data_IF_597731799869
#
_entry.id   IF_597731799869
#
_cell.length_a   1.000
_cell.length_b   1.000
_cell.length_c   1.000
_cell.angle_alpha   90.00
_cell.angle_beta   90.00
_cell.angle_gamma   90.00
#
_symmetry.space_group_name_H-M   'P 1'
#
loop_
_entity.id
_entity.type
_entity.pdbx_description
1 polymer ?
#
# COMPACT_ATOMS: atom_id res chain seq x y z
N UNK A 1 16.09 -12.16 6.91
CA UNK A 1 14.89 -12.24 7.59
C UNK A 1 14.61 -10.68 8.27
N UNK A 2 13.12 -10.84 8.48
CA UNK A 2 12.56 -9.68 8.81
C UNK A 2 11.67 -9.50 10.18
N UNK A 3 11.28 -8.20 10.87
CA UNK A 3 10.79 -8.60 12.07
C UNK A 3 9.60 -7.84 12.10
N UNK A 4 8.94 -8.00 11.70
CA UNK A 4 7.53 -7.55 11.27
C UNK A 4 6.59 -7.47 12.41
N UNK A 5 6.00 -6.42 13.43
CA UNK A 5 4.39 -6.23 13.71
C UNK A 5 3.44 -5.67 13.54
N UNK A 6 2.36 -6.44 13.39
CA UNK A 6 0.77 -5.86 13.61
C UNK A 6 0.92 -4.97 14.67
N UNK A 7 1.00 -3.33 14.61
CA UNK A 7 0.77 -2.42 15.33
C UNK A 7 -0.70 -1.54 15.31
N UNK A 8 -1.16 -1.39 16.64
CA UNK A 8 -2.54 -0.38 16.37
C UNK A 8 -2.07 1.12 16.74
N UNK A 9 -2.18 1.82 15.43
CA UNK A 9 -1.56 3.05 15.89
C UNK A 9 -2.69 3.96 15.47
N UNK A 10 -2.77 5.33 15.23
CA UNK A 10 -3.37 6.50 15.09
C UNK A 10 -2.69 6.84 13.31
N UNK A 11 -3.45 6.54 12.32
CA UNK A 11 -3.04 6.84 10.91
C UNK A 11 -3.79 8.28 10.78
N UNK A 12 -3.17 9.16 10.36
CA UNK A 12 -3.77 10.80 9.71
C UNK A 12 -3.47 10.70 7.96
N UNK A 13 -4.64 10.78 7.55
CA UNK A 13 -4.99 10.58 5.99
C UNK A 13 -4.44 12.36 5.56
N UNK A 14 -4.73 13.44 6.32
CA UNK A 14 -3.97 14.72 5.74
C UNK A 14 -3.72 15.17 6.66
N UNK A 15 -2.50 15.11 7.40
CA UNK A 15 -1.53 15.67 8.36
C UNK A 15 -0.85 16.75 8.19
N UNK A 16 -0.92 17.58 7.53
CA UNK A 16 -0.95 18.97 7.22
C UNK A 16 -2.31 19.69 7.04
N UNK A 17 -3.00 19.01 7.14
CA UNK A 17 -4.81 20.21 7.28
C UNK A 17 -5.14 20.60 5.93
N UNK A 18 -5.38 20.27 4.81
CA UNK A 18 -5.62 20.48 3.83
C UNK A 18 -4.98 20.00 2.29
N UNK A 19 -5.69 20.83 1.13
CA UNK A 19 -4.97 20.34 -0.23
C UNK A 19 -3.18 20.64 -0.05
N UNK A 20 -3.08 19.84 -0.57
CA UNK A 20 -1.17 20.43 -0.47
C UNK A 20 -0.61 20.61 -2.11
N UNK A 21 -1.60 20.22 -2.74
CA UNK A 21 -1.15 20.00 -4.45
C UNK A 21 -2.09 20.64 -4.97
N UNK A 22 -3.17 21.31 -4.97
CA UNK A 22 -3.91 21.87 -5.90
C UNK A 22 -4.19 23.53 -5.61
N UNK A 23 -4.65 24.63 -6.57
CA UNK A 23 -4.31 26.26 -6.22
C UNK A 23 -5.75 26.16 -6.32
N UNK A 24 -6.73 26.50 -5.66
CA UNK A 24 -7.84 27.32 -5.97
C UNK A 24 -9.23 26.53 -5.65
N UNK A 25 -10.21 27.27 -6.22
CA UNK A 25 -11.86 26.23 -6.01
C UNK A 25 -11.53 25.30 -6.29
N UNK A 26 -11.73 24.08 -5.99
CA UNK A 26 -12.26 22.83 -6.94
C UNK A 26 -13.50 22.85 -8.11
N UNK A 27 -13.54 22.69 -9.01
CA UNK A 27 -14.83 23.04 -10.33
C UNK A 27 -16.18 21.96 -9.78
N UNK A 28 -16.67 22.09 -10.52
CA UNK A 28 -17.97 21.82 -10.18
C UNK A 28 -17.87 20.05 -10.09
N UNK A 29 -16.95 19.29 -11.46
CA UNK A 29 -16.50 17.92 -11.45
C UNK A 29 -15.82 17.36 -10.15
N UNK A 30 -15.32 18.21 -9.89
CA UNK A 30 -14.53 17.98 -8.56
C UNK A 30 -15.30 18.05 -7.27
N UNK A 31 -16.13 18.44 -6.96
CA UNK A 31 -17.40 18.83 -6.13
C UNK A 31 -18.31 17.52 -6.53
N UNK A 32 -18.70 16.90 -7.08
CA UNK A 32 -19.42 15.87 -7.05
C UNK A 32 -19.36 15.25 -6.01
N UNK A 33 -20.88 15.55 -5.42
CA UNK A 33 -20.81 14.76 -3.91
C UNK A 33 -20.90 13.01 -3.88
N UNK A 34 -21.08 12.57 -5.17
CA UNK A 34 -21.24 10.85 -5.72
C UNK A 34 -19.70 10.82 -5.45
N UNK A 35 -18.62 11.92 -5.99
CA UNK A 35 -16.97 11.32 -6.02
C UNK A 35 -16.61 11.75 -4.40
N UNK A 36 -17.76 11.22 -3.05
CA UNK A 36 -17.81 10.60 -1.48
C UNK A 36 -16.34 11.38 -1.06
N UNK A 37 -16.48 11.90 0.24
CA UNK A 37 -15.16 11.81 0.69
C UNK A 37 -14.87 13.36 0.53
N UNK A 38 -15.88 14.00 0.81
CA UNK A 38 -16.17 15.95 1.57
C UNK A 38 -15.40 14.97 3.04
N UNK A 39 -14.51 15.01 3.25
CA UNK A 39 -13.87 14.52 4.34
C UNK A 39 -14.19 15.56 5.59
N UNK A 40 -14.98 15.31 6.60
CA UNK A 40 -15.07 15.96 7.49
C UNK A 40 -13.93 16.87 8.08
N UNK A 41 -13.49 17.46 7.93
CA UNK A 41 -12.30 18.60 8.71
C UNK A 41 -11.90 18.36 9.75
N UNK A 42 -12.89 17.14 10.96
CA UNK A 42 -12.20 17.15 12.15
C UNK A 42 -12.35 15.41 12.36
N UNK A 43 -12.18 14.93 10.66
CA UNK A 43 -12.24 13.37 10.78
C UNK A 43 -11.29 12.96 9.82
N UNK A 44 -9.71 13.58 9.90
CA UNK A 44 -9.01 12.51 9.12
C UNK A 44 -7.76 11.37 9.90
N UNK A 45 -8.09 11.16 11.10
CA UNK A 45 -7.63 10.68 11.60
C UNK A 45 -8.14 9.32 12.54
N UNK A 46 -7.18 8.04 11.87
CA UNK A 46 -8.05 6.58 12.22
C UNK A 46 -7.46 5.91 13.29
N UNK A 47 -8.04 5.14 14.19
CA UNK A 47 -7.58 3.74 14.77
C UNK A 47 -7.75 3.05 13.73
N UNK A 48 -6.15 2.61 13.36
CA UNK A 48 -5.55 1.31 12.30
C UNK A 48 -5.02 0.20 12.86
N UNK A 49 -4.63 -0.81 12.14
CA UNK A 49 -3.72 -1.77 12.49
C UNK A 49 -2.67 -1.98 11.52
N UNK A 50 -1.26 -1.52 11.73
CA UNK A 50 -0.07 -1.64 10.45
C UNK A 50 0.65 -2.30 10.20
N UNK A 51 1.83 -3.03 9.64
CA UNK A 51 2.38 -3.68 9.50
C UNK A 51 3.75 -2.61 9.75
N UNK A 52 4.60 -3.02 11.29
CA UNK A 52 5.74 -2.55 10.96
C UNK A 52 7.16 -3.41 11.07
N UNK A 53 8.25 -2.45 11.19
CA UNK A 53 9.66 -3.19 10.66
C UNK A 53 10.21 -3.28 12.54
N UNK A 54 10.81 -4.21 13.06
CA UNK A 54 11.71 -3.56 14.16
C UNK A 54 12.83 -3.87 14.06
N UNK A 55 14.12 -3.84 14.88
CA UNK A 55 15.11 -3.78 14.64
C UNK A 55 15.79 -5.22 14.89
N UNK A 56 15.24 -6.52 15.52
CA UNK A 56 15.00 -7.58 16.10
C UNK A 56 13.84 -8.36 16.89
N UNK A 57 14.35 -9.53 16.78
CA UNK A 57 12.99 -10.43 17.86
C UNK A 57 12.55 -9.83 19.22
N UNK A 58 13.26 -8.85 20.02
CA UNK A 58 12.55 -8.21 20.84
C UNK A 58 11.29 -7.47 20.88
N UNK A 59 11.30 -7.11 19.47
CA UNK A 59 10.26 -5.87 19.06
C UNK A 59 10.54 -5.28 20.04
N UNK A 60 11.23 -4.17 20.92
CA UNK A 60 11.29 -3.02 21.59
C UNK A 60 11.92 -2.00 20.65
N UNK A 61 12.33 -1.83 19.76
CA UNK A 61 12.96 -0.73 18.84
C UNK A 61 12.29 -1.07 17.87
N UNK A 62 11.27 -0.01 17.24
CA UNK A 62 11.23 0.07 15.86
C UNK A 62 12.40 0.50 14.83
N UNK A 63 12.42 -0.63 13.63
CA UNK A 63 13.20 0.14 12.84
C UNK A 63 13.36 1.10 11.81
N UNK A 64 13.86 2.45 12.00
CA UNK A 64 13.39 3.62 11.15
C UNK A 64 13.11 3.29 9.56
N UNK A 65 11.91 3.78 8.93
CA UNK A 65 11.69 3.70 7.72
C UNK A 65 12.88 4.99 6.93
N UNK A 66 13.81 4.04 5.83
CA UNK A 66 14.54 5.01 5.02
C UNK A 66 14.38 6.48 4.38
N UNK A 67 14.86 6.87 4.42
CA UNK A 67 13.81 8.18 3.57
C UNK A 67 13.40 8.13 2.14
N UNK A 68 14.48 7.22 1.22
CA UNK A 68 14.11 6.75 0.15
C UNK A 68 12.59 6.29 0.10
N UNK A 69 12.17 5.69 1.28
CA UNK A 69 10.64 4.70 1.56
C UNK A 69 9.58 5.24 2.24
N UNK A 70 10.14 6.63 2.75
CA UNK A 70 8.99 7.28 3.90
C UNK A 70 7.86 7.56 2.84
N UNK A 71 8.03 7.65 1.62
CA UNK A 71 6.85 7.40 0.37
C UNK A 71 5.49 6.35 0.27
N UNK A 72 5.97 5.25 1.26
CA UNK A 72 5.22 4.15 1.34
C UNK A 72 3.99 4.12 2.37
N UNK A 73 4.21 5.10 3.15
CA UNK A 73 3.14 5.77 3.75
C UNK A 73 2.20 4.69 4.92
N UNK A 74 1.11 4.58 4.77
CA UNK A 74 0.27 3.57 5.38
C UNK A 74 0.89 1.87 4.98
N UNK A 75 1.66 1.85 4.25
CA UNK A 75 1.75 0.46 3.58
C UNK A 75 3.07 -0.29 4.96
N UNK A 76 3.19 -1.32 4.60
CA UNK A 76 4.17 -2.36 5.54
C UNK A 76 5.38 -2.07 5.06
N UNK A 77 6.25 -2.75 5.53
CA UNK A 77 7.99 -2.50 5.24
C UNK A 77 8.08 -3.48 3.67
N UNK A 78 8.92 -2.58 2.96
CA UNK A 78 9.41 -3.34 1.94
C UNK A 78 10.05 -4.59 2.22
N UNK A 79 9.87 -5.96 1.40
CA UNK A 79 9.97 -6.93 1.94
C UNK A 79 11.05 -7.32 0.52
N UNK A 80 12.15 -7.69 0.48
CA UNK A 80 13.20 -7.81 -1.20
C UNK A 80 13.69 -9.40 -0.88
N UNK A 81 14.22 -9.71 -1.87
CA UNK A 81 14.61 -11.07 -1.82
C UNK A 81 15.10 -11.08 -3.75
N UNK A 82 16.54 -11.94 -3.80
CA UNK A 82 16.82 -12.18 -5.30
C UNK A 82 15.99 -13.89 -5.17
N UNK A 83 15.82 -13.92 -6.48
CA UNK A 83 15.77 -15.30 -7.18
C UNK A 83 16.42 -16.51 -6.45
N UNK A 84 16.15 -17.29 -5.72
CA UNK A 84 16.85 -18.76 -5.16
C UNK A 84 17.14 -18.08 -3.38
N UNK A 85 16.73 -17.32 -3.04
CA UNK A 85 16.83 -16.54 -1.53
C UNK A 85 15.41 -17.20 -0.43
N UNK A 86 15.33 -17.34 0.36
CA UNK A 86 14.40 -17.24 1.75
C UNK A 86 14.04 -16.16 1.87
N UNK A 87 12.87 -15.16 2.05
CA UNK A 87 12.39 -14.64 3.03
C UNK A 87 11.58 -15.35 4.08
N UNK A 88 12.35 -14.53 5.09
CA UNK A 88 11.51 -15.41 6.65
C UNK A 88 11.54 -14.33 7.38
N UNK A 89 10.10 -14.08 7.40
CA UNK A 89 9.22 -12.98 8.33
C UNK A 89 9.21 -13.51 9.70
N UNK A 90 9.64 -13.01 11.11
CA UNK A 90 9.13 -13.42 12.30
C UNK A 90 8.14 -12.51 12.65
N UNK A 91 6.62 -12.66 12.78
CA UNK A 91 5.52 -11.99 12.73
C UNK A 91 5.21 -11.97 14.25
N UNK A 92 5.12 -10.85 14.79
CA UNK A 92 4.64 -10.57 16.55
C UNK A 92 3.06 -9.53 16.19
N UNK A 93 1.91 -10.15 16.85
CA UNK A 93 0.98 -9.45 16.80
C UNK A 93 0.68 -8.56 17.94
N UNK A 94 1.18 -7.23 18.07
CA UNK A 94 1.05 -6.57 19.04
C UNK A 94 -0.40 -6.23 19.43
N UNK A 95 -1.36 -6.08 18.16
CA UNK A 95 -2.79 -5.49 17.96
C UNK A 95 -3.90 -6.37 19.13
N UNK A 96 -4.74 -5.81 18.81
CA UNK A 96 -6.26 -6.77 20.19
C UNK A 96 -6.58 -8.12 19.14
N UNK A 97 -6.59 -8.05 17.82
CA UNK A 97 -7.43 -9.07 17.47
C UNK A 97 -6.32 -10.13 16.53
N UNK A 98 -6.62 -10.94 16.39
CA UNK A 98 -5.72 -12.25 15.74
C UNK A 98 -5.37 -11.48 14.28
N UNK A 99 -4.19 -11.75 13.60
CA UNK A 99 -3.68 -11.26 12.16
C UNK A 99 -2.77 -12.59 11.97
N UNK A 100 -2.76 -11.94 10.82
CA UNK A 100 -1.72 -13.15 10.00
C UNK A 100 -0.86 -12.71 8.88
N UNK A 101 -0.01 -12.97 7.70
CA UNK A 101 0.62 -12.54 6.92
C UNK A 101 0.69 -13.52 5.68
N UNK A 102 -0.07 -13.30 4.65
CA UNK A 102 -0.07 -13.97 3.39
C UNK A 102 0.51 -13.32 2.07
N UNK A 103 1.39 -14.31 1.80
CA UNK A 103 2.51 -13.48 0.63
C UNK A 103 1.72 -13.70 -0.82
N UNK A 104 1.89 -12.84 -1.73
CA UNK A 104 1.50 -13.12 -3.13
C UNK A 104 2.82 -14.01 -3.79
N UNK A 105 3.11 -14.79 -4.78
CA UNK A 105 3.95 -14.70 -5.69
C UNK A 105 4.92 -16.08 -5.01
N UNK A 106 5.56 -15.57 -4.06
CA UNK A 106 6.69 -16.59 -3.46
C UNK A 106 6.02 -18.26 -3.34
N UNK A 107 6.96 -18.95 -2.77
CA UNK A 107 6.71 -20.44 -2.21
C UNK A 107 6.52 -20.53 -0.79
N UNK A 108 5.18 -21.14 -0.43
CA UNK A 108 5.41 -21.83 0.83
C UNK A 108 4.53 -22.80 1.20
N UNK A 109 4.59 -23.56 2.33
CA UNK A 109 4.11 -24.52 3.12
C UNK A 109 2.35 -24.05 3.74
N UNK A 110 2.01 -24.73 4.55
CA UNK A 110 0.59 -24.87 5.31
C UNK A 110 0.87 -24.54 6.71
N UNK A 111 2.09 -23.76 6.68
CA UNK A 111 2.57 -22.82 7.89
C UNK A 111 2.91 -21.90 8.17
N UNK A 112 2.83 -21.19 6.45
CA UNK A 112 3.62 -20.20 6.31
C UNK A 112 2.74 -19.55 4.84
N UNK A 113 1.66 -19.93 4.95
CA UNK A 113 0.31 -19.59 4.02
C UNK A 113 -0.71 -18.34 4.35
N UNK A 114 -0.74 -18.38 5.86
CA UNK A 114 -1.57 -17.30 6.68
C UNK A 114 -2.62 -17.24 6.45
N UNK A 115 -3.77 -18.39 6.00
CA UNK A 115 -4.81 -18.80 5.67
C UNK A 115 -5.70 -19.23 6.10
N UNK A 116 -6.96 -19.43 6.83
CA UNK A 116 -7.92 -20.51 6.86
C UNK A 116 -8.69 -21.00 6.03
N UNK A 117 -8.71 -22.27 5.02
CA UNK A 117 -10.14 -22.83 4.32
C UNK A 117 -10.18 -24.35 4.67
N UNK A 118 -11.06 -25.09 4.02
CA UNK A 118 -11.11 -26.45 3.40
C UNK A 118 -10.06 -27.01 2.92
N UNK A 119 -8.71 -27.06 3.32
CA UNK A 119 -7.86 -27.51 3.07
C UNK A 119 -7.06 -28.90 3.57
N UNK A 120 -7.91 -29.59 4.67
CA UNK A 120 -7.36 -30.73 5.57
C UNK A 120 -6.60 -30.24 6.36
N UNK A 121 -6.22 -29.13 6.33
CA UNK A 121 -4.86 -29.20 7.79
C UNK A 121 -5.78 -28.73 9.12
N UNK A 122 -5.09 -29.29 9.80
CA UNK A 122 -4.77 -29.45 11.62
C UNK A 122 -3.77 -28.93 12.20
N UNK A 123 -3.46 -28.64 13.43
CA UNK A 123 -2.62 -28.74 14.39
C UNK A 123 -1.66 -28.29 14.00
N UNK A 124 -0.42 -27.92 14.08
CA UNK A 124 0.56 -27.14 13.66
C UNK A 124 0.86 -26.44 12.49
N UNK A 125 -0.03 -26.51 11.42
CA UNK A 125 -0.39 -26.57 9.94
C UNK A 125 -0.93 -25.29 10.23
N UNK A 126 -2.27 -24.83 10.81
CA UNK A 126 -2.85 -23.42 11.03
C UNK A 126 -2.25 -22.93 12.37
N UNK A 127 -1.49 -22.83 12.92
CA UNK A 127 -0.59 -21.90 13.92
C UNK A 127 -0.37 -20.31 12.84
N UNK A 128 -0.49 -20.39 11.98
CA UNK A 128 -0.18 -19.57 10.87
C UNK A 128 -1.47 -18.66 10.55
N UNK A 129 -2.20 -19.15 10.24
CA UNK A 129 -3.71 -18.94 10.08
C UNK A 129 -3.86 -17.57 10.90
N UNK A 130 -4.19 -17.68 11.86
CA UNK A 130 -4.52 -16.61 13.04
C UNK A 130 -3.69 -16.39 13.85
N UNK A 131 -2.82 -15.35 14.23
CA UNK A 131 -1.95 -15.24 15.03
C UNK A 131 -2.41 -14.66 16.33
N UNK A 132 -2.57 -14.91 17.52
CA UNK A 132 -3.37 -14.34 18.34
C UNK A 132 -2.65 -12.83 18.86
N UNK A 133 -3.44 -11.85 19.56
CA UNK A 133 -2.84 -10.84 20.02
C UNK A 133 -1.76 -11.32 21.19
N UNK A 134 -0.93 -10.90 20.83
CA UNK A 134 0.56 -11.31 21.76
C UNK A 134 1.58 -12.36 21.19
N UNK A 135 0.79 -12.84 20.38
CA UNK A 135 1.44 -13.90 19.40
C UNK A 135 2.26 -14.12 18.83
N UNK A 136 3.27 -14.88 18.45
CA UNK A 136 4.36 -14.65 17.31
C UNK A 136 4.53 -16.13 16.50
N UNK A 137 4.82 -15.62 15.16
CA UNK A 137 4.88 -16.92 14.30
C UNK A 137 5.70 -16.24 13.28
N UNK A 138 6.57 -17.16 12.42
CA UNK A 138 7.93 -17.30 11.78
C UNK A 138 7.56 -18.05 10.28
N UNK A 139 7.15 -17.25 9.38
CA UNK A 139 6.65 -17.38 7.71
C UNK A 139 8.10 -17.79 7.37
N UNK A 140 8.32 -18.55 6.64
CA UNK A 140 9.08 -19.20 5.71
C UNK A 140 8.89 -19.47 4.03
N UNK A 141 9.14 -18.17 3.16
CA UNK A 141 8.68 -18.17 1.85
C UNK A 141 9.84 -18.33 0.72
N UNK A 142 10.18 -19.76 0.48
CA UNK A 142 11.03 -19.68 -0.56
C UNK A 142 10.78 -18.86 -1.55
N UNK A 143 11.62 -18.40 -2.72
CA UNK A 143 11.72 -17.77 -3.58
C UNK A 143 12.10 -18.55 -4.78
N UNK A 144 11.02 -19.27 -5.61
CA UNK A 144 11.79 -20.38 -6.58
C UNK A 144 11.98 -18.95 -8.20
N UNK A 145 12.32 -19.73 -9.06
CA UNK A 145 12.27 -19.06 -10.43
C UNK A 145 10.88 -18.16 -10.64
N UNK A 146 10.04 -18.77 -10.64
CA UNK A 146 8.42 -18.59 -10.69
C UNK A 146 8.20 -17.04 -10.10
N UNK A 147 8.62 -17.11 -9.03
CA UNK A 147 8.59 -15.93 -7.92
C UNK A 147 9.01 -14.65 -9.20
N UNK A 148 10.23 -14.71 -9.79
CA UNK A 148 11.10 -13.57 -10.32
C UNK A 148 9.78 -13.33 -11.50
N UNK A 149 10.63 -12.35 -12.04
CA UNK A 149 10.20 -12.04 -13.64
C UNK A 149 10.52 -12.63 -14.38
N UNK A 150 9.17 -13.12 -15.51
CA UNK A 150 9.67 -13.89 -16.82
C UNK A 150 10.16 -13.38 -17.97
N UNK A 151 10.25 -14.39 -18.72
CA UNK A 151 11.25 -13.79 -19.75
C UNK A 151 10.71 -12.55 -20.57
N UNK A 152 11.18 -11.53 -20.35
CA UNK A 152 11.02 -10.25 -21.47
C UNK A 152 10.45 -8.95 -20.67
N UNK A 153 10.15 -9.24 -18.94
CA UNK A 153 10.49 -8.41 -18.21
C UNK A 153 11.82 -7.86 -17.56
N UNK A 154 11.13 -7.17 -16.94
CA UNK A 154 12.93 -6.10 -16.52
C UNK A 154 13.14 -7.03 -15.38
N UNK A 155 13.97 -6.73 -14.70
CA UNK A 155 14.84 -7.52 -13.78
C UNK A 155 14.18 -7.45 -12.22
N UNK A 156 12.99 -7.68 -12.20
CA UNK A 156 11.74 -7.35 -11.06
C UNK A 156 10.75 -7.70 -11.22
N UNK A 157 9.95 -8.52 -10.07
CA UNK A 157 8.74 -9.12 -10.03
C UNK A 157 8.11 -8.78 -9.10
N UNK A 158 7.16 -7.87 -8.88
CA UNK A 158 6.26 -7.14 -7.87
C UNK A 158 5.22 -7.92 -7.38
N UNK A 159 5.01 -8.25 -5.96
CA UNK A 159 4.08 -9.02 -5.37
C UNK A 159 3.71 -8.21 -4.01
N UNK A 160 2.65 -8.54 -3.28
CA UNK A 160 2.41 -7.73 -2.27
C UNK A 160 2.35 -9.12 -1.36
N UNK A 161 1.71 -8.83 0.27
CA UNK A 161 1.62 -9.30 1.40
C UNK A 161 0.70 -8.82 2.15
N UNK A 162 -0.62 -9.41 2.82
CA UNK A 162 -1.61 -8.74 3.73
C UNK A 162 -1.70 -9.90 4.88
N UNK A 163 -2.78 -9.19 5.57
CA UNK A 163 -3.09 -10.28 6.31
C UNK A 163 -4.19 -10.76 6.12
N UNK A 164 -4.72 -11.93 6.09
CA UNK A 164 -5.83 -12.86 5.77
C UNK A 164 -6.51 -14.04 6.35
N UNK A 165 -7.05 -13.25 7.79
CA UNK A 165 -8.09 -13.53 8.79
C UNK A 165 -9.35 -13.23 8.29
N UNK A 166 -9.74 -12.05 7.74
CA UNK A 166 -10.31 -11.36 7.52
C UNK A 166 -10.34 -10.46 6.20
N UNK A 167 -9.75 -10.56 5.31
CA UNK A 167 -8.62 -10.25 4.25
C UNK A 167 -9.10 -8.67 3.88
N UNK A 168 -11.45 -8.46 3.98
CA UNK A 168 -11.76 -7.15 3.67
C UNK A 168 -11.18 -6.05 4.96
N UNK A 169 -11.23 -6.89 5.97
CA UNK A 169 -11.54 -5.95 7.05
C UNK A 169 -9.93 -5.55 7.56
N UNK A 170 -8.83 -6.38 7.44
CA UNK A 170 -7.94 -6.50 7.37
C UNK A 170 -7.16 -5.89 6.68
N UNK A 171 -7.22 -5.60 5.62
CA UNK A 171 -6.90 -4.93 4.56
C UNK A 171 -7.12 -2.96 4.91
N UNK A 172 -8.45 -3.21 4.96
CA UNK A 172 -9.21 -1.84 5.15
C UNK A 172 -8.76 -1.21 6.47
N UNK A 173 -8.40 -2.14 7.82
CA UNK A 173 -7.42 -1.72 8.67
C UNK A 173 -5.90 -1.48 8.47
N UNK A 174 -5.17 -1.33 7.39
CA UNK A 174 -4.17 -1.29 6.91
C UNK A 174 -3.33 -2.36 7.34
N UNK A 175 -3.45 -3.87 7.02
CA UNK A 175 -2.42 -4.76 7.05
C UNK A 175 -2.33 -4.90 5.53
N UNK A 176 -1.25 -4.20 5.03
CA UNK A 176 -0.67 -4.80 3.53
C UNK A 176 0.82 -4.15 3.49
N UNK A 177 1.37 -4.55 2.64
CA UNK A 177 2.75 -4.12 2.00
C UNK A 177 3.15 -5.15 0.88
N UNK A 178 4.56 -4.85 0.47
CA UNK A 178 5.28 -4.61 -1.22
C UNK A 178 6.14 -5.96 -1.09
N UNK A 179 6.38 -6.65 -1.73
CA UNK A 179 7.44 -8.06 -2.11
C UNK A 179 8.10 -7.56 -3.25
N UNK A 180 9.38 -7.00 -3.47
CA UNK A 180 10.32 -7.16 -4.76
C UNK A 180 10.58 -8.18 -4.44
N UNK A 181 10.66 -9.22 -6.02
CA UNK A 181 11.78 -10.25 -6.15
C UNK A 181 12.62 -9.79 -7.33
N UNK A 182 13.82 -9.95 -7.31
CA UNK A 182 14.76 -9.51 -8.13
C UNK A 182 15.50 -10.72 -8.63
N UNK A 183 15.56 -10.80 -10.04
CA UNK A 183 16.01 -11.53 -10.42
C UNK A 183 17.36 -12.28 -10.37
N UNK A 184 17.80 -13.84 -10.64
CA UNK A 184 18.82 -14.22 -9.69
C UNK A 184 20.17 -13.48 -10.76
N UNK A 185 21.55 -12.74 -9.66
CA UNK A 185 22.69 -11.66 -10.48
C UNK A 185 21.93 -10.84 -10.46
N UNK A 186 20.65 -10.08 -10.47
CA UNK A 186 20.58 -8.67 -10.70
C UNK A 186 20.60 -7.84 -9.29
N UNK A 187 20.40 -8.06 -8.22
CA UNK A 187 20.41 -7.60 -7.31
C UNK A 187 21.36 -6.96 -6.62
N UNK A 188 21.89 -5.77 -6.11
CA UNK A 188 22.76 -4.86 -5.28
C UNK A 188 22.50 -5.59 -4.23
N UNK A 189 23.97 -5.29 -3.44
CA UNK A 189 24.13 -5.71 -1.64
C UNK A 189 22.83 -4.97 -1.13
N UNK A 190 21.83 -3.80 -0.99
CA UNK A 190 21.06 -3.60 -0.65
C UNK A 190 19.44 -4.57 -1.04
N UNK A 191 19.94 -5.34 -2.05
CA UNK A 191 18.92 -6.02 -2.86
C UNK A 191 17.90 -5.01 -3.82
N UNK A 192 18.40 -4.11 -3.71
CA UNK A 192 17.76 -3.06 -5.17
C UNK A 192 18.20 -3.27 -6.53
N UNK A 193 17.71 -3.49 -7.58
CA UNK A 193 17.98 -3.94 -8.56
C UNK A 193 18.96 -3.05 -9.51
N UNK A 194 20.37 -3.93 -10.33
CA UNK A 194 21.00 -3.44 -10.99
C UNK A 194 21.07 -2.46 -12.05
N UNK A 195 19.81 -2.67 -13.03
CA UNK A 195 19.15 -1.95 -14.37
C UNK A 195 18.47 -1.03 -13.98
N UNK A 196 18.21 -0.31 -12.77
CA UNK A 196 17.12 0.81 -12.32
C UNK A 196 18.00 1.63 -11.53
N UNK A 197 17.66 2.92 -11.11
CA UNK A 197 18.42 3.69 -10.41
C UNK A 197 17.88 4.18 -9.31
N UNK A 198 16.42 3.74 -9.41
CA UNK A 198 15.80 4.31 -8.20
C UNK A 198 14.49 3.89 -8.50
N UNK A 199 13.24 3.13 -7.78
CA UNK A 199 12.47 2.43 -7.28
C UNK A 199 11.23 2.97 -6.54
N UNK A 200 10.09 3.64 -6.99
CA UNK A 200 8.86 4.02 -5.98
C UNK A 200 7.23 2.52 -6.50
N UNK A 201 7.43 2.80 -4.76
CA UNK A 201 5.83 2.38 -4.78
C UNK A 201 4.61 3.14 -4.72
N UNK A 202 3.58 2.73 -5.35
CA UNK A 202 2.25 3.85 -5.34
C UNK A 202 1.15 2.58 -5.36
N UNK A 203 0.37 2.57 -3.93
CA UNK A 203 -0.86 2.09 -3.86
C UNK A 203 -2.27 3.19 -3.99
N UNK A 204 -2.80 2.79 -4.79
CA UNK A 204 -4.04 3.71 -5.46
C UNK A 204 -5.19 3.13 -4.92
N UNK A 205 -5.25 2.94 -3.18
CA UNK A 205 -6.08 1.94 -2.65
C UNK A 205 -7.31 3.15 -2.04
N UNK A 206 -8.43 2.04 -1.73
CA UNK A 206 -9.64 2.82 -1.68
C UNK A 206 -9.76 2.09 0.45
N UNK A 207 -9.50 3.32 0.65
CA UNK A 207 -9.84 2.57 2.45
C UNK A 207 -11.22 2.68 2.95
N UNK A 208 -11.53 2.25 2.99
CA UNK A 208 -13.42 1.96 3.51
C UNK A 208 -12.94 1.78 4.89
N UNK A 209 -13.31 2.80 6.26
CA UNK A 209 -12.96 2.57 6.99
C UNK A 209 -13.94 1.87 7.89
N UNK A 210 -15.37 1.84 7.45
CA UNK A 210 -16.50 1.19 7.63
C UNK A 210 -16.61 -0.07 7.68
N UNK A 211 -15.68 -0.50 6.56
CA UNK A 211 -15.11 -2.35 7.15
C UNK A 211 -14.14 -2.17 8.12
N UNK A 212 -13.26 -1.16 8.29
CA UNK A 212 -12.28 -1.80 9.53
C UNK A 212 -12.84 -2.15 10.73
N UNK A 213 -11.96 -3.21 10.96
CA UNK A 213 -12.29 -3.27 12.69
C UNK A 213 -12.39 -2.53 13.98
N UNK A 214 -12.05 -1.36 13.45
CA UNK A 214 -11.55 -0.07 14.30
C UNK A 214 -12.46 0.89 14.21
N UNK A 215 -13.57 0.47 13.01
CA UNK A 215 -14.49 1.71 13.04
C UNK A 215 -15.51 2.07 14.39
N UNK A 216 -15.99 1.00 15.26
CA UNK A 216 -16.44 1.33 16.23
C UNK A 216 -15.57 2.36 16.88
N UNK A 217 -14.80 1.80 17.66
CA UNK A 217 -13.75 2.87 17.73
C UNK A 217 -13.50 4.25 17.55
N UNK A 218 -13.65 4.31 15.99
CA UNK A 218 -13.09 5.67 15.57
C UNK A 218 -14.45 6.45 15.39
N UNK A 219 -15.68 5.69 15.38
CA UNK A 219 -17.09 6.67 16.13
C UNK A 219 -16.83 7.29 17.12
N UNK A 220 -16.77 6.49 17.59
CA UNK A 220 -16.65 7.09 19.47
C UNK A 220 -15.63 8.04 19.41
N UNK A 221 -14.83 8.16 18.92
CA UNK A 221 -13.78 9.00 18.62
C UNK A 221 -14.32 10.29 18.19
N UNK A 222 -14.55 9.92 17.15
CA UNK A 222 -14.88 11.52 16.40
C UNK A 222 -16.31 11.74 16.63
N UNK A 223 -17.34 11.34 16.99
CA UNK A 223 -18.76 11.93 17.55
C UNK A 223 -18.85 11.86 18.84
N UNK A 224 -17.93 11.12 19.87
CA UNK A 224 -18.25 11.49 21.10
C UNK A 224 -19.19 10.05 21.76
N UNK A 225 -20.07 9.79 20.93
CA UNK A 225 -20.73 8.65 20.99
C UNK A 225 -21.13 7.80 19.52
N UNK A 226 -21.16 6.33 20.05
CA UNK A 226 -21.84 5.64 18.76
C UNK A 226 -23.08 5.48 18.17
N UNK A 227 -23.90 6.60 19.06
CA UNK A 227 -25.26 6.29 18.25
C UNK A 227 -25.73 7.64 17.61
N UNK A 228 -24.32 8.37 17.59
CA UNK A 228 -24.62 9.61 16.44
C UNK A 228 -24.21 8.81 14.96
N UNK A 229 -23.75 8.25 15.21
CA UNK A 229 -23.22 7.89 13.59
C UNK A 229 -24.08 6.58 13.51
N UNK A 230 -24.85 7.15 12.14
CA UNK A 230 -26.27 5.80 11.39
C UNK A 230 -24.97 5.27 10.23
N UNK A 231 -24.72 4.33 10.55
CA UNK A 231 -23.76 3.60 9.19
C UNK A 231 -24.47 3.26 8.07
N UNK A 232 -26.25 3.01 8.29
CA UNK A 232 -27.31 2.85 7.04
C UNK A 232 -27.49 4.54 6.12
N UNK A 233 -26.99 5.88 6.94
CA UNK A 233 -26.83 6.70 6.20
C UNK A 233 -26.19 7.22 5.39
N UNK A 234 -26.08 6.98 3.96
CA UNK A 234 -25.04 7.14 2.98
C UNK A 234 -24.46 8.11 3.03
N UNK A 235 -24.51 9.01 3.56
CA UNK A 235 -23.81 10.53 3.18
C UNK A 235 -22.60 10.25 4.84
N UNK A 236 -23.13 9.71 5.73
CA UNK A 236 -22.21 9.08 6.70
C UNK A 236 -21.13 8.56 6.41
N UNK A 237 -21.81 6.95 5.90
CA UNK A 237 -20.74 6.12 5.41
C UNK A 237 -19.77 6.92 4.92
N UNK A 238 -20.57 7.29 3.84
CA UNK A 238 -19.13 8.01 2.29
C UNK A 238 -17.94 8.82 2.95
N UNK A 239 -18.57 9.45 4.40
CA UNK A 239 -17.38 10.14 4.74
C UNK A 239 -16.12 9.47 5.69
N UNK A 240 -16.45 8.37 5.34
CA UNK A 240 -15.41 7.25 5.89
C UNK A 240 -14.62 6.69 4.56
N UNK A 241 -14.85 6.97 3.44
CA UNK A 241 -14.31 6.37 2.65
C UNK A 241 -13.09 7.02 2.10
N UNK A 242 -12.14 6.92 1.76
CA UNK A 242 -10.52 7.25 1.62
C UNK A 242 -9.63 7.16 0.21
N UNK A 243 -10.05 8.11 -0.82
CA UNK A 243 -9.21 7.95 -2.05
C UNK A 243 -7.72 7.89 -1.87
N UNK A 244 -7.14 7.34 -1.48
CA UNK A 244 -5.83 7.95 -1.33
C UNK A 244 -4.48 7.39 -1.79
N UNK A 245 -3.55 7.89 -2.15
CA UNK A 245 -2.43 7.40 -2.53
C UNK A 245 -1.01 7.31 -1.42
N UNK A 246 -0.76 5.58 -0.92
CA UNK A 246 -0.10 5.59 0.00
C UNK A 246 -0.61 5.64 1.43
N UNK A 247 -2.16 5.64 1.51
CA UNK A 247 -2.93 6.44 2.88
C UNK A 247 -2.62 8.12 2.81
N UNK A 248 -2.27 8.50 1.93
CA UNK A 248 -2.21 10.00 2.05
C UNK A 248 -3.32 10.50 0.94
N UNK A 249 -3.77 11.42 1.12
CA UNK A 249 -5.25 12.31 0.50
C UNK A 249 -4.93 14.10 -0.05
N UNK A 250 -4.76 14.29 -0.94
CA UNK A 250 -4.91 15.83 -1.09
C UNK A 250 -3.22 15.89 -1.06
N UNK A 251 -2.32 15.27 -1.43
CA UNK A 251 -1.05 15.56 -1.85
C UNK A 251 -0.58 15.66 -0.30
N UNK A 252 -1.34 15.48 0.35
CA UNK A 252 -0.46 15.20 2.05
C UNK A 252 1.05 14.32 2.31
N UNK A 253 1.12 13.67 1.68
CA UNK A 253 2.13 12.79 1.57
C UNK A 253 3.18 12.73 0.96
N UNK A 254 4.22 12.12 1.21
CA UNK A 254 5.64 12.86 0.98
C UNK A 254 5.81 12.56 -0.42
N UNK A 255 6.27 13.64 -1.21
CA UNK A 255 6.77 13.48 -2.67
C UNK A 255 7.72 12.77 -3.00
N UNK A 256 7.09 11.72 -4.07
CA UNK A 256 7.91 10.90 -4.93
C UNK A 256 9.26 11.84 -5.61
N UNK A 257 10.12 11.68 -5.33
CA UNK A 257 11.59 12.30 -6.09
C UNK A 257 12.47 11.49 -7.08
N UNK A 258 12.70 11.92 -7.99
CA UNK A 258 13.44 11.11 -9.21
C UNK A 258 14.26 12.49 -10.46
N UNK A 259 15.76 12.10 -10.84
CA UNK A 259 16.01 13.10 -11.67
C UNK A 259 16.17 12.85 -12.82
N UNK A 260 15.94 14.03 -13.79
CA UNK A 260 16.11 13.80 -14.84
C UNK A 260 17.13 12.54 -15.49
N UNK A 261 16.94 11.79 -16.56
CA UNK A 261 17.89 10.67 -16.64
C UNK A 261 17.92 9.38 -16.03
N UNK A 262 17.26 9.40 -15.01
CA UNK A 262 17.08 8.26 -14.29
C UNK A 262 16.50 7.43 -14.98
N UNK A 263 16.92 6.19 -14.26
CA UNK A 263 15.80 4.39 -15.13
C UNK A 263 14.87 4.58 -13.55
N UNK A 264 13.61 5.06 -13.71
CA UNK A 264 12.82 5.02 -12.80
C UNK A 264 11.60 4.00 -12.56
N UNK A 265 12.02 2.82 -12.16
CA UNK A 265 10.68 1.92 -11.96
C UNK A 265 9.78 2.22 -11.05
N UNK A 266 8.29 1.86 -11.33
CA UNK A 266 6.99 2.47 -10.61
C UNK A 266 6.79 1.28 -10.54
N UNK A 267 6.17 0.75 -9.00
CA UNK A 267 5.03 -0.54 -8.53
C UNK A 267 3.92 0.33 -8.01
N UNK A 268 2.75 -0.28 -8.80
CA UNK A 268 1.91 0.22 -8.52
C UNK A 268 0.66 -1.21 -8.27
N UNK A 269 0.10 -0.77 -7.51
CA UNK A 269 -1.03 -1.52 -7.50
C UNK A 269 -2.31 -0.99 -6.61
N UNK A 270 -3.68 -1.11 -6.25
CA UNK A 270 -4.27 -0.90 -5.52
C UNK A 270 -5.33 -2.19 -4.55
N UNK A 271 -5.66 -1.55 -2.94
CA UNK A 271 -5.77 -2.89 -2.36
C UNK A 271 -7.57 -3.21 -3.02
N UNK A 272 -8.19 -4.44 -2.24
CA UNK A 272 -9.27 -4.91 -2.49
C UNK A 272 -10.63 -3.78 -1.81
N UNK A 273 -11.81 -3.80 -2.55
CA UNK A 273 -12.43 -3.04 -1.75
C UNK A 273 -13.88 -3.98 -2.15
N UNK A 274 -14.03 -4.54 -0.83
CA UNK A 274 -15.17 -5.56 -1.12
C UNK A 274 -16.74 -5.04 -1.38
N UNK A 275 -17.02 -3.55 -1.51
CA UNK A 275 -17.87 -2.70 -1.64
C UNK A 275 -18.58 -2.44 -2.78
N UNK A 276 -17.12 -1.69 -3.47
CA UNK A 276 -17.16 -1.38 -4.82
C UNK A 276 -16.59 -2.42 -5.78
N UNK A 277 -17.01 -3.86 -6.31
CA UNK A 277 -16.05 -4.61 -6.90
C UNK A 277 -15.40 -3.50 -8.68
N UNK A 278 -15.99 -2.66 -8.42
CA UNK A 278 -15.60 -1.63 -9.50
C UNK A 278 -15.14 -0.77 -9.35
N UNK A 279 -13.89 -0.77 -8.54
CA UNK A 279 -12.97 -0.03 -8.05
C UNK A 279 -11.77 -0.21 -8.68
N UNK A 280 -11.69 0.73 -10.45
CA UNK A 280 -10.95 0.92 -11.01
C UNK A 280 -10.25 1.68 -10.98
N UNK A 281 -8.85 2.07 -10.83
CA UNK A 281 -7.59 3.06 -11.19
C UNK A 281 -7.61 3.56 -12.08
N UNK A 282 -6.59 4.49 -12.25
CA UNK A 282 -6.06 5.03 -13.42
C UNK A 282 -4.84 6.37 -13.02
N UNK A 283 -3.75 5.38 -12.70
CA UNK A 283 -2.58 6.64 -11.81
C UNK A 283 -2.39 7.01 -13.17
N UNK A 284 -2.10 8.48 -13.21
CA UNK A 284 -1.61 9.21 -14.88
C UNK A 284 -0.16 10.08 -14.18
N UNK A 285 0.34 10.49 -15.19
CA UNK A 285 2.15 11.35 -14.95
C UNK A 285 1.73 12.32 -15.63
N UNK A 286 1.32 13.53 -14.64
CA UNK A 286 1.80 14.93 -15.59
C UNK A 286 3.15 15.15 -15.99
N UNK A 287 3.26 15.45 -17.41
CA UNK A 287 4.13 15.99 -18.02
C UNK A 287 5.70 14.66 -18.27
N UNK A 288 5.40 13.47 -18.07
CA UNK A 288 6.15 12.59 -18.31
C UNK A 288 5.49 11.01 -19.24
N UNK A 289 6.38 10.25 -19.37
CA UNK A 289 5.44 9.13 -20.21
C UNK A 289 6.13 7.81 -19.58
N UNK A 290 5.67 6.80 -19.42
CA UNK A 290 5.93 5.47 -18.64
C UNK A 290 6.46 3.95 -19.91
N UNK A 291 6.63 3.20 -19.69
CA UNK A 291 6.65 2.01 -20.78
C UNK A 291 5.97 0.98 -19.53
N UNK A 292 4.81 0.50 -19.77
CA UNK A 292 4.51 -0.74 -19.32
C UNK A 292 3.57 -1.47 -20.19
N UNK A 293 3.24 -2.87 -19.80
CA UNK A 293 3.18 -4.03 -20.49
C UNK A 293 3.55 -3.47 -22.30
N UNK A 294 4.67 -3.51 -22.28
CA UNK A 294 5.53 -2.95 -23.78
C UNK A 294 5.00 -2.01 -24.22
N UNK A 295 3.97 -1.24 -23.78
CA UNK A 295 3.53 0.07 -24.33
C UNK A 295 3.84 1.46 -23.94
N UNK A 296 4.33 2.56 -24.60
CA UNK A 296 4.16 3.62 -23.97
C UNK A 296 2.98 4.11 -23.78
N UNK A 297 2.56 4.90 -22.61
CA UNK A 297 2.09 5.76 -22.04
C UNK A 297 2.20 6.62 -21.03
N UNK A 298 0.96 7.37 -20.62
CA UNK A 298 1.12 8.18 -19.27
C UNK A 298 0.45 8.02 -18.24
N UNK A 299 -0.52 6.80 -19.11
CA UNK A 299 -1.76 6.90 -17.60
C UNK A 299 -1.57 4.77 -17.98
N UNK A 300 -2.19 3.93 -16.67
CA UNK A 300 -2.36 2.92 -16.48
C UNK A 300 -3.83 2.59 -15.85
N UNK A 301 -3.86 1.18 -16.08
CA UNK A 301 -5.27 0.95 -15.59
C UNK A 301 -4.71 -0.53 -14.51
N UNK A 302 -5.33 0.08 -13.45
CA UNK A 302 -4.93 -1.07 -11.99
C UNK A 302 -6.74 -1.25 -11.64
N UNK A 303 -6.98 -2.76 -11.42
CA UNK A 303 -8.02 -3.13 -10.77
C UNK A 303 -7.77 -3.82 -9.44
N UNK A 304 -8.87 -4.03 -8.84
CA UNK A 304 -8.32 -4.19 -6.94
C UNK A 304 -7.58 -5.37 -6.90
N UNK A 305 -6.74 -5.69 -6.17
CA UNK A 305 -5.52 -6.72 -6.16
C UNK A 305 -4.57 -6.47 -6.73
N UNK A 306 -4.88 -6.09 -8.23
CA UNK A 306 -3.59 -5.93 -9.29
C UNK A 306 -2.53 -5.39 -8.75
N UNK A 307 -1.53 -5.98 -9.48
CA UNK A 307 0.07 -5.39 -9.51
C UNK A 307 0.20 -4.60 -10.75
N UNK A 308 1.32 -3.63 -11.18
CA UNK A 308 1.62 -3.12 -12.51
C UNK A 308 2.70 -2.65 -11.96
N UNK A 309 3.64 -2.63 -13.44
CA UNK A 309 5.14 -2.05 -13.64
C UNK A 309 5.15 -1.17 -13.97
N UNK A 310 5.22 -0.01 -14.09
CA UNK A 310 5.87 0.90 -15.63
C UNK A 310 6.99 1.33 -14.52
N UNK A 311 7.69 1.64 -15.72
CA UNK A 311 9.17 1.79 -16.43
C UNK A 311 9.44 3.27 -16.82
N UNK A 312 10.34 4.60 -16.29
CA UNK A 312 10.19 5.77 -16.58
C UNK A 312 11.99 6.20 -17.07
N UNK A 313 11.95 6.96 -17.76
CA UNK A 313 12.95 7.58 -17.75
C UNK A 313 12.91 9.43 -17.99
N UNK A 314 12.68 10.07 -16.78
CA UNK A 314 12.09 11.47 -16.66
C UNK A 314 12.78 12.17 -17.44
N UNK A 315 12.39 12.78 -18.54
CA UNK A 315 13.08 14.30 -19.11
C UNK A 315 12.67 15.46 -19.19
N UNK A 316 11.36 15.66 -18.36
CA UNK A 316 11.39 17.07 -17.94
C UNK A 316 11.05 17.63 -16.68
N UNK A 317 12.11 18.27 -16.41
CA UNK A 317 12.16 18.72 -14.84
C UNK A 317 11.26 19.71 -14.61
N UNK A 318 10.96 19.44 -12.90
CA UNK A 318 9.64 20.42 -12.13
C UNK A 318 8.94 19.29 -11.38
N UNK A 319 7.74 19.86 -10.02
CA UNK A 319 7.01 19.20 -9.80
C UNK A 319 5.45 19.56 -10.38
N UNK A 320 5.24 17.94 -10.96
CA UNK A 320 4.09 17.19 -11.64
C UNK A 320 3.22 16.68 -10.64
N UNK A 321 1.87 16.40 -11.08
CA UNK A 321 0.90 16.38 -10.59
C UNK A 321 1.03 14.40 -10.57
N UNK A 322 0.33 13.43 -9.62
CA UNK A 322 0.44 12.30 -10.26
C UNK A 322 -1.27 12.01 -9.72
N UNK A 323 -2.03 11.31 -10.35
CA UNK A 323 -3.46 11.37 -9.61
C UNK A 323 -4.16 10.03 -10.31
N UNK A 324 -4.92 9.32 -9.75
CA UNK A 324 -6.09 8.79 -10.30
C UNK A 324 -6.82 9.84 -11.32
N UNK A 325 -7.47 9.13 -12.75
CA UNK A 325 -7.60 9.64 -13.88
C UNK A 325 -9.49 9.78 -13.91
N UNK A 326 -9.45 8.98 -13.04
CA UNK A 326 -11.14 8.80 -12.68
C UNK A 326 -11.36 9.68 -12.08
N UNK A 327 -12.55 10.14 -12.28
CA UNK A 327 -13.04 11.43 -11.72
C UNK A 327 -13.84 11.94 -10.42
N UNK A 328 -14.34 10.53 -10.26
CA UNK A 328 -14.78 10.74 -8.39
C UNK A 328 -13.76 10.43 -7.61
N UNK A 329 -12.49 9.34 -8.07
CA UNK A 329 -11.57 8.90 -7.41
C UNK A 329 -10.45 10.46 -7.16
N UNK A 330 -9.96 11.53 -8.43
CA UNK A 330 -9.71 12.84 -7.81
C UNK A 330 -10.38 13.41 -7.34
N UNK A 331 -11.56 13.76 -7.64
CA UNK A 331 -12.81 14.46 -6.37
C UNK A 331 -12.26 14.03 -5.16
N UNK A 332 -12.26 13.07 -4.52
CA UNK A 332 -12.38 12.54 -3.43
C UNK A 332 -10.94 12.72 -2.80
N UNK A 333 -9.85 13.03 -3.58
CA UNK A 333 -8.52 13.42 -2.93
C UNK A 333 -7.32 12.37 -3.53
N UNK A 334 -7.45 11.44 -4.64
CA UNK A 334 -6.54 10.50 -5.09
C UNK A 334 -5.57 11.46 -5.75
N UNK A 335 -4.72 12.56 -5.40
CA UNK A 335 -3.66 12.48 -6.00
C UNK A 335 -2.47 13.27 -5.17
N UNK A 336 -1.20 12.57 -5.69
CA UNK A 336 0.11 13.25 -5.09
C UNK A 336 0.99 13.95 -5.93
N UNK A 337 1.96 14.75 -5.41
CA UNK A 337 3.03 15.54 -6.33
C UNK A 337 4.26 14.44 -6.18
N UNK A 338 5.38 14.56 -7.81
CA UNK A 338 6.38 14.28 -7.86
C UNK A 338 7.26 15.03 -8.39
N UNK A 339 8.49 15.22 -8.01
CA UNK A 339 9.30 15.98 -8.36
C UNK A 339 10.66 15.46 -9.48
N UNK A 340 10.33 15.73 -10.74
CA UNK A 340 11.97 15.70 -11.48
C UNK A 340 13.32 16.56 -11.19
N UNK A 341 13.40 16.82 -10.21
CA UNK A 341 15.75 17.58 -9.87
C UNK A 341 15.73 17.15 -11.07
N UNK A 342 16.52 18.21 -11.61
CA UNK A 342 17.84 18.37 -12.79
C UNK A 342 18.75 17.05 -12.93
N UNK A 343 19.39 16.86 -13.52
CA UNK A 343 20.48 15.74 -14.04
C UNK A 343 21.69 16.30 -12.99
N UNK A 344 22.38 15.41 -12.40
CA UNK A 344 23.84 15.55 -11.97
C UNK A 344 24.62 16.02 -12.79
N UNK A 345 25.57 17.10 -12.43
CA UNK A 345 26.03 17.97 -13.52
C UNK A 345 27.62 16.85 -13.33
#
# INVERSE_FOLDING_TARGET
MYYVAADEVDWTYIPARGDQALTGKKDEYEKDPASAGTLDPNASTYRKALFREYTDSTFRTLKPREKAWEHLGILGPLLRAEVGDTIRVMFRNHATRPYSMHPHGVLYDKRSEGTAYLDGTSGADRLDDAVPSGGTHTYVWPVPERAGPAEGDGSTAFWLYHSHVDEGRDINAGLIGPIIVTRRGMARADGSPKDYDRELVADFGLFDETLSWYMDTNVVRLYGDAKKYDGKNKLQSDFHHFFAINGFLEGNGPMFEMRKGERVRWYLFTNPNEQNAWDIHSPHWHGQTVVAGHMRTDMIMLTPMMTSIADMVPDNPGIWLFHCHMPGHFGGGMYARFNVLPALR
#
